data_IF_239193427402
#
_entry.id   IF_239193427402
#
_cell.length_a   1.000
_cell.length_b   1.000
_cell.length_c   1.000
_cell.angle_alpha   90.00
_cell.angle_beta   90.00
_cell.angle_gamma   90.00
#
_symmetry.space_group_name_H-M   'P 1'
#
loop_
_entity.id
_entity.type
_entity.pdbx_description
1 polymer ?
#
# COMPACT_ATOMS: atom_id res chain seq x y z
N UNK A 1 22.90 0.82 21.41
CA UNK A 1 21.86 0.66 20.91
C UNK A 1 20.89 1.25 21.12
N UNK A 2 19.74 1.68 20.48
CA UNK A 2 18.41 2.18 20.61
C UNK A 2 17.39 1.86 19.76
N UNK A 3 16.07 1.38 20.63
CA UNK A 3 14.90 0.35 20.00
C UNK A 3 14.37 1.39 19.62
N UNK A 4 13.62 1.64 18.37
CA UNK A 4 13.02 2.70 17.82
C UNK A 4 11.77 2.45 17.43
N UNK A 5 10.55 2.80 17.67
CA UNK A 5 8.88 2.44 16.83
C UNK A 5 9.37 3.47 15.64
N UNK A 6 8.95 2.72 14.83
CA UNK A 6 9.02 3.38 12.66
C UNK A 6 7.33 3.20 12.58
N UNK A 7 6.56 4.49 12.33
CA UNK A 7 5.16 3.99 11.95
C UNK A 7 5.02 5.25 11.21
N UNK A 8 4.68 5.20 9.83
CA UNK A 8 4.05 6.44 8.89
C UNK A 8 2.67 6.10 8.28
N UNK A 9 2.00 7.28 7.48
CA UNK A 9 1.06 7.25 6.42
C UNK A 9 -0.26 6.61 7.32
N UNK A 10 -0.40 7.16 8.21
CA UNK A 10 -1.56 6.57 9.48
C UNK A 10 -2.91 6.89 8.56
N UNK A 11 -2.74 8.08 7.77
CA UNK A 11 -4.06 8.90 7.03
C UNK A 11 -5.06 8.67 8.19
N UNK A 12 -5.12 9.68 9.24
CA UNK A 12 -6.05 9.39 10.16
C UNK A 12 -7.92 10.28 9.47
N UNK A 13 -8.64 9.69 9.71
CA UNK A 13 -9.96 10.16 9.10
C UNK A 13 -10.08 10.21 7.54
N UNK A 14 -9.48 9.55 6.99
CA UNK A 14 -9.88 8.49 5.57
C UNK A 14 -10.95 8.43 5.27
N UNK A 15 -11.41 9.05 4.20
CA UNK A 15 -13.18 9.20 3.76
C UNK A 15 -13.62 7.25 3.46
N UNK A 16 -12.37 6.69 3.54
CA UNK A 16 -13.26 4.86 2.92
C UNK A 16 -13.73 4.91 1.41
N UNK A 17 -14.18 5.61 1.05
CA UNK A 17 -15.27 5.97 -0.56
C UNK A 17 -15.74 4.77 -1.02
N UNK A 18 -14.48 3.65 -1.27
CA UNK A 18 -15.64 2.51 -1.27
C UNK A 18 -16.05 1.59 -0.89
N UNK A 19 -16.33 1.68 0.63
CA UNK A 19 -17.49 1.51 1.56
C UNK A 19 -18.49 2.32 1.63
N UNK A 20 -19.69 1.08 2.04
CA UNK A 20 -21.18 2.11 2.77
C UNK A 20 -20.98 2.89 3.69
N UNK A 21 -21.42 3.44 4.02
CA UNK A 21 -21.29 4.67 5.40
C UNK A 21 -21.14 4.35 6.42
N UNK A 22 -21.56 3.08 6.76
CA UNK A 22 -21.76 2.64 7.64
C UNK A 22 -20.50 1.90 8.29
N UNK A 23 -19.93 1.16 7.06
CA UNK A 23 -18.83 0.68 7.14
C UNK A 23 -17.64 1.78 7.07
N UNK A 24 -17.40 2.41 6.12
CA UNK A 24 -16.56 3.61 6.37
C UNK A 24 -16.41 4.20 7.72
N UNK A 25 -17.65 4.16 8.44
CA UNK A 25 -17.55 5.39 9.86
C UNK A 25 -17.20 4.24 11.07
N UNK A 26 -17.41 3.07 10.82
CA UNK A 26 -16.49 1.85 11.89
C UNK A 26 -15.11 1.91 11.39
N UNK A 27 -14.48 2.07 9.85
CA UNK A 27 -13.26 1.94 9.41
C UNK A 27 -12.74 3.23 10.40
N UNK A 28 -13.19 4.13 10.24
CA UNK A 28 -12.33 5.68 10.70
C UNK A 28 -12.45 5.18 12.40
N UNK A 29 -13.51 4.57 12.95
CA UNK A 29 -13.22 4.21 14.31
C UNK A 29 -11.99 2.97 14.69
N UNK A 30 -11.90 2.31 13.34
CA UNK A 30 -10.56 1.43 13.73
C UNK A 30 -9.40 1.70 13.60
N UNK A 31 -9.69 2.84 12.30
CA UNK A 31 -7.88 3.56 12.82
C UNK A 31 -7.99 4.34 13.69
N UNK A 32 -8.65 5.02 14.24
CA UNK A 32 -8.52 5.43 15.55
C UNK A 32 -7.52 4.96 16.87
N UNK A 33 -8.04 3.10 16.73
CA UNK A 33 -7.64 2.48 17.81
C UNK A 33 -6.37 2.20 17.38
N UNK A 34 -5.89 2.31 16.02
CA UNK A 34 -4.37 1.98 15.69
C UNK A 34 -3.43 2.93 16.70
N UNK A 35 -4.07 3.94 16.94
CA UNK A 35 -3.31 5.00 17.72
C UNK A 35 -2.93 4.51 19.07
N UNK A 36 -3.76 3.83 19.97
CA UNK A 36 -3.57 2.86 20.99
C UNK A 36 -3.23 1.36 20.89
N UNK A 37 -3.13 0.83 19.60
CA UNK A 37 -2.36 -0.15 19.26
C UNK A 37 -0.50 0.38 19.30
N UNK A 38 -0.22 1.27 18.53
CA UNK A 38 1.18 1.84 18.91
C UNK A 38 1.33 2.11 19.83
N UNK A 39 1.02 2.83 20.45
CA UNK A 39 1.22 3.09 21.90
C UNK A 39 1.78 2.22 22.98
N UNK A 40 0.84 0.74 22.43
CA UNK A 40 1.04 -0.52 23.21
C UNK A 40 2.21 -0.97 22.61
N UNK A 41 2.33 -1.04 21.03
CA UNK A 41 3.84 -1.80 20.74
C UNK A 41 4.92 -0.89 21.40
N UNK A 42 4.46 0.39 21.00
CA UNK A 42 5.92 1.00 22.11
C UNK A 42 6.03 0.62 23.62
N UNK A 43 5.21 0.18 23.99
CA UNK A 43 4.98 -0.02 25.44
C UNK A 43 5.81 -1.73 25.74
N UNK A 44 5.11 -2.78 24.58
CA UNK A 44 5.65 -3.85 25.30
C UNK A 44 6.83 -4.39 24.31
N UNK A 45 7.29 -3.48 23.49
CA UNK A 45 9.02 -3.62 22.20
C UNK A 45 9.53 -3.11 23.24
N UNK A 46 9.62 -1.68 24.03
CA UNK A 46 10.50 -1.20 25.19
C UNK A 46 11.11 -0.44 23.98
N UNK A 47 10.64 -0.16 23.27
CA UNK A 47 11.12 1.43 22.37
C UNK A 47 11.31 2.52 23.10
N UNK A 48 12.57 3.06 22.86
CA UNK A 48 12.86 4.30 23.24
C UNK A 48 12.51 5.99 22.68
N UNK A 49 12.49 5.44 21.47
CA UNK A 49 12.51 6.49 20.53
C UNK A 49 11.14 6.33 19.74
N UNK A 50 10.14 6.95 19.02
CA UNK A 50 9.22 7.05 18.11
C UNK A 50 9.54 7.77 16.81
N UNK A 51 9.89 7.49 15.91
CA UNK A 51 9.57 7.85 14.73
C UNK A 51 8.28 7.98 14.07
N UNK A 52 7.72 9.30 13.47
CA UNK A 52 6.40 9.35 12.35
C UNK A 52 6.76 10.18 11.24
N UNK A 53 7.29 9.61 10.34
CA UNK A 53 7.31 10.73 8.94
C UNK A 53 6.12 10.66 8.26
N UNK A 54 5.63 11.77 8.65
CA UNK A 54 4.36 12.01 8.15
C UNK A 54 2.96 11.38 7.45
N UNK A 55 2.30 11.94 7.27
CA UNK A 55 0.88 11.67 6.73
C UNK A 55 -0.12 11.22 7.91
N UNK A 56 0.18 11.68 9.09
CA UNK A 56 -0.35 11.60 10.09
C UNK A 56 -2.30 11.68 9.89
N UNK A 57 -2.47 12.44 9.04
CA UNK A 57 -3.92 12.77 9.02
C UNK A 57 -3.70 12.72 7.53
N UNK A 58 -5.13 12.67 7.23
CA UNK A 58 -5.12 12.16 5.44
C UNK A 58 -5.97 13.57 4.67
N UNK A 59 -6.07 14.30 5.31
CA UNK A 59 -6.89 15.34 4.71
C UNK A 59 -6.70 16.65 5.73
N UNK A 60 -7.11 17.95 5.26
CA UNK A 60 -7.26 19.21 6.24
C UNK A 60 -8.27 19.23 6.62
N UNK A 61 -9.63 18.62 6.82
CA UNK A 61 -10.81 17.71 7.27
C UNK A 61 -10.60 16.75 7.79
N UNK A 62 -11.55 16.31 8.95
CA UNK A 62 -10.73 16.17 10.21
C UNK A 62 -12.34 15.63 11.03
N UNK A 63 -12.74 14.47 11.68
CA UNK A 63 -13.65 13.96 12.09
C UNK A 63 -13.62 15.03 13.90
N UNK A 64 -14.57 15.18 14.64
CA UNK A 64 -14.17 15.45 16.18
C UNK A 64 -13.80 14.63 16.99
N UNK A 65 -12.66 15.28 17.64
CA UNK A 65 -12.34 14.82 18.29
C UNK A 65 -10.81 13.38 18.29
N UNK A 66 -10.75 13.18 16.89
CA UNK A 66 -9.38 12.63 16.36
C UNK A 66 -7.96 13.49 16.68
N UNK A 67 -7.84 14.76 17.09
CA UNK A 67 -6.71 15.52 17.40
C UNK A 67 -6.83 15.53 18.77
N UNK A 68 -7.75 15.19 19.38
CA UNK A 68 -7.87 14.97 20.79
C UNK A 68 -6.90 13.40 21.06
N UNK A 69 -7.91 12.62 20.68
CA UNK A 69 -6.98 11.11 20.50
C UNK A 69 -5.51 10.47 20.31
N UNK A 70 -5.29 11.39 19.00
CA UNK A 70 -4.06 11.31 18.58
C UNK A 70 -3.23 12.20 19.94
N UNK A 71 -3.33 13.09 20.33
CA UNK A 71 -2.69 13.94 21.50
C UNK A 71 -2.75 12.94 22.59
N UNK A 72 -3.72 12.55 23.25
CA UNK A 72 -3.88 11.33 24.47
C UNK A 72 -2.89 10.26 23.89
N UNK A 73 -3.04 9.46 22.87
CA UNK A 73 -2.12 8.60 22.51
C UNK A 73 -0.33 8.41 22.32
N UNK A 74 -0.34 9.94 21.86
CA UNK A 74 1.01 10.58 21.82
C UNK A 74 1.65 10.58 23.31
N UNK A 75 0.89 10.88 24.19
CA UNK A 75 1.35 11.15 25.64
C UNK A 75 1.47 9.78 26.17
N UNK A 76 0.35 8.81 26.09
CA UNK A 76 0.27 7.28 26.37
C UNK A 76 1.84 6.33 26.17
N UNK A 77 2.49 6.90 25.21
CA UNK A 77 3.76 6.36 24.59
C UNK A 77 4.57 6.92 25.35
N UNK A 78 4.94 7.58 26.54
CA UNK A 78 5.99 7.84 27.40
C UNK A 78 7.44 7.62 27.36
N UNK A 79 7.72 8.06 25.96
CA UNK A 79 8.81 8.24 24.90
C UNK A 79 9.07 9.60 24.21
N UNK A 80 10.41 9.78 23.26
CA UNK A 80 9.84 10.87 23.01
C UNK A 80 9.99 10.72 21.61
N UNK A 81 9.12 11.36 20.71
CA UNK A 81 8.04 11.28 19.61
C UNK A 81 8.78 12.30 18.58
N UNK A 82 8.81 12.02 17.46
CA UNK A 82 9.54 12.77 16.40
C UNK A 82 8.61 12.71 15.16
N UNK A 83 7.89 13.65 14.51
CA UNK A 83 6.79 14.11 13.61
C UNK A 83 7.20 14.97 12.71
N UNK A 84 7.30 14.60 11.38
CA UNK A 84 7.79 14.84 10.18
C UNK A 84 6.42 15.34 9.33
N UNK A 85 6.10 16.04 9.20
CA UNK A 85 4.67 16.20 8.35
C UNK A 85 4.71 16.25 7.35
N UNK A 86 4.20 15.27 6.49
CA UNK A 86 4.12 14.62 4.74
C UNK A 86 2.80 15.98 4.08
N UNK A 87 3.31 14.92 2.63
CA UNK A 87 1.82 16.11 1.86
C UNK A 87 0.71 16.49 2.22
N UNK A 88 0.27 15.13 2.90
CA UNK A 88 -1.33 15.32 3.27
C UNK A 88 -1.32 16.40 4.67
N UNK A 89 -0.66 16.21 5.40
CA UNK A 89 -0.46 17.29 6.29
C UNK A 89 0.46 18.10 6.99
N UNK A 90 0.60 18.88 5.88
CA UNK A 90 1.95 19.50 6.14
C UNK A 90 1.95 21.09 7.09
N UNK A 91 2.65 21.17 7.51
CA UNK A 91 2.87 22.28 8.38
C UNK A 91 2.41 23.50 7.70
N UNK A 92 1.86 24.47 8.31
CA UNK A 92 1.13 25.90 8.04
C UNK A 92 1.60 26.88 9.87
N UNK A 93 1.77 28.12 9.76
CA UNK A 93 1.53 28.47 11.13
C UNK A 93 0.21 28.48 11.68
N UNK A 94 -0.29 28.44 12.40
CA UNK A 94 -1.49 28.13 12.86
C UNK A 94 -2.61 27.42 12.43
N UNK A 95 -2.37 26.38 11.68
CA UNK A 95 -2.50 25.14 11.14
C UNK A 95 -2.87 24.11 12.26
N UNK A 96 -3.23 22.80 11.87
CA UNK A 96 -3.45 21.71 12.82
C UNK A 96 -2.28 21.48 13.85
N UNK A 97 -1.09 21.31 13.21
CA UNK A 97 -0.38 21.02 14.24
C UNK A 97 0.26 22.09 14.97
N UNK A 98 0.00 22.98 14.95
CA UNK A 98 -0.01 23.98 16.08
C UNK A 98 -1.59 24.23 17.10
N UNK A 99 -2.24 24.16 16.36
CA UNK A 99 -4.06 23.46 17.06
C UNK A 99 -4.05 22.50 18.17
N UNK A 100 -3.04 21.43 17.80
CA UNK A 100 -3.12 20.20 18.47
C UNK A 100 -2.46 20.35 19.42
N UNK A 101 -1.42 20.94 19.51
CA UNK A 101 -0.56 21.50 20.87
C UNK A 101 -0.15 20.22 21.39
N UNK A 102 0.90 19.60 20.86
CA UNK A 102 1.88 18.48 21.17
C UNK A 102 2.10 17.98 22.31
N UNK A 103 1.57 17.17 22.87
CA UNK A 103 2.65 16.48 24.58
C UNK A 103 3.87 17.12 24.69
N UNK A 104 4.48 17.07 25.56
CA UNK A 104 5.74 17.52 25.88
C UNK A 104 6.84 16.32 25.03
N UNK A 105 6.72 15.43 25.08
CA UNK A 105 7.28 14.47 24.84
C UNK A 105 7.46 14.75 23.09
N UNK A 106 6.25 15.28 22.45
CA UNK A 106 6.33 15.29 21.15
C UNK A 106 7.19 16.40 20.95
N UNK A 107 7.90 16.09 19.58
CA UNK A 107 8.75 16.99 19.00
C UNK A 107 8.04 17.28 17.28
N UNK A 108 7.22 18.40 16.83
CA UNK A 108 7.05 18.22 15.59
C UNK A 108 7.65 19.34 14.81
N UNK A 109 8.28 18.66 13.28
CA UNK A 109 9.32 19.66 12.53
C UNK A 109 8.68 20.21 11.83
N UNK A 110 8.90 22.02 11.90
CA UNK A 110 8.02 22.86 11.29
C UNK A 110 8.71 23.62 10.43
N UNK A 111 9.91 23.19 9.95
CA UNK A 111 10.58 24.14 9.07
C UNK A 111 10.97 22.69 8.05
N UNK A 112 10.97 23.67 6.41
CA UNK A 112 11.30 22.54 5.42
C UNK A 112 12.67 23.04 5.23
N UNK A 113 13.69 23.18 5.97
CA UNK A 113 14.90 23.26 6.22
C UNK A 113 15.03 21.98 7.38
N UNK A 114 16.18 21.45 6.88
CA UNK A 114 16.82 20.02 7.98
C UNK A 114 16.94 20.86 9.18
N UNK A 115 16.35 20.11 10.50
CA UNK A 115 16.91 20.46 11.63
C UNK A 115 16.91 19.18 12.50
N UNK A 116 17.73 19.62 13.50
CA UNK A 116 18.00 18.61 14.46
C UNK A 116 18.04 18.54 15.80
N UNK A 117 17.37 17.56 16.69
CA UNK A 117 16.92 17.50 18.37
C UNK A 117 18.33 16.45 18.59
N UNK A 118 19.40 16.96 19.93
CA UNK A 118 19.85 16.06 20.39
C UNK A 118 19.50 15.20 21.71
N UNK A 119 19.58 14.40 22.00
CA UNK A 119 18.80 13.39 23.06
C UNK A 119 19.88 12.86 23.60
N UNK A 120 20.57 13.79 24.66
CA UNK A 120 21.71 13.43 25.54
C UNK A 120 21.97 11.92 26.46
N UNK A 121 20.49 11.56 26.88
CA UNK A 121 20.17 10.46 27.62
C UNK A 121 19.98 9.29 26.46
N UNK A 122 19.73 9.38 25.29
CA UNK A 122 19.63 8.26 24.46
C UNK A 122 20.86 8.50 23.51
N UNK A 123 22.01 9.06 23.61
CA UNK A 123 23.17 9.30 22.96
C UNK A 123 22.46 9.29 21.56
N UNK A 124 21.57 10.11 20.86
CA UNK A 124 20.99 10.43 19.43
C UNK A 124 20.99 11.49 19.26
N UNK A 125 20.86 11.98 18.28
CA UNK A 125 20.10 13.20 17.26
C UNK A 125 19.40 12.84 16.46
N UNK A 126 17.86 13.74 16.18
CA UNK A 126 16.77 13.05 15.18
C UNK A 126 16.88 14.74 14.37
N UNK A 127 17.18 14.06 12.76
CA UNK A 127 17.14 15.13 12.14
C UNK A 127 15.56 14.87 11.59
N UNK A 128 15.14 16.22 10.88
CA UNK A 128 14.11 16.35 10.00
C UNK A 128 13.54 17.43 9.46
N UNK A 129 12.72 17.37 8.94
CA UNK A 129 12.06 18.70 8.43
C UNK A 129 10.42 18.17 7.72
N UNK A 130 9.80 19.22 7.40
CA UNK A 130 8.37 19.16 7.26
C UNK A 130 8.31 20.01 5.80
N UNK A 131 7.01 19.39 5.27
CA UNK A 131 6.07 19.67 4.05
C UNK A 131 5.67 21.40 4.65
N UNK A 132 5.75 21.95 4.05
CA UNK A 132 5.12 23.19 3.60
C UNK A 132 4.18 23.27 2.89
N UNK A 133 3.76 22.24 2.15
CA UNK A 133 2.80 22.62 1.56
C UNK A 133 2.47 21.11 0.60
N UNK A 134 1.10 20.76 -0.11
CA UNK A 134 0.85 19.28 -0.25
C UNK A 134 1.81 18.69 -1.63
N UNK A 135 3.04 19.24 -1.72
CA UNK A 135 4.41 19.07 -2.96
C UNK A 135 5.74 19.79 -1.89
N UNK A 136 6.71 19.41 -2.42
CA UNK A 136 7.67 19.85 -1.85
C UNK A 136 8.97 19.00 -2.77
N UNK A 137 10.26 20.33 -2.90
CA UNK A 137 11.16 19.64 -3.52
C UNK A 137 12.39 18.83 -2.39
N UNK A 138 13.67 18.63 -2.89
CA UNK A 138 14.65 17.87 -2.21
C UNK A 138 14.74 18.39 -0.80
N UNK A 139 14.40 17.74 0.31
CA UNK A 139 14.40 18.63 1.49
C UNK A 139 15.81 17.84 2.08
N UNK A 140 15.89 16.94 1.95
CA UNK A 140 17.62 16.73 2.20
C UNK A 140 18.71 16.76 1.39
N UNK A 141 18.65 17.55 0.46
CA UNK A 141 19.86 17.80 -0.48
C UNK A 141 20.50 18.81 0.20
N UNK A 142 21.68 18.40 0.07
CA UNK A 142 23.57 19.04 1.02
C UNK A 142 23.33 18.60 2.22
N UNK A 143 22.44 17.92 3.09
CA UNK A 143 22.34 18.07 4.24
C UNK A 143 23.59 16.45 4.84
N UNK A 144 24.43 17.37 5.00
CA UNK A 144 25.72 15.80 5.63
C UNK A 144 25.77 16.23 7.56
N UNK A 145 25.25 15.53 8.10
CA UNK A 145 25.94 15.29 9.54
C UNK A 145 27.05 14.77 9.67
N UNK A 146 28.04 15.55 10.42
CA UNK A 146 29.49 15.49 10.87
C UNK A 146 28.94 14.58 12.05
N UNK A 147 29.22 13.52 12.35
CA UNK A 147 29.60 11.96 13.18
C UNK A 147 30.31 12.83 14.09
N UNK A 148 29.33 12.64 15.63
CA UNK A 148 29.91 12.76 16.89
C UNK A 148 30.18 11.09 17.80
N UNK A 149 31.28 11.10 18.45
CA UNK A 149 31.76 10.07 19.09
C UNK A 149 30.35 9.77 19.95
N UNK A 150 29.97 8.41 19.65
CA UNK A 150 28.73 7.98 21.07
C UNK A 150 27.32 8.65 20.67
N UNK A 151 27.18 9.86 19.19
CA UNK A 151 26.20 9.47 19.33
C UNK A 151 25.87 9.39 17.34
N UNK A 152 24.54 8.71 17.95
CA UNK A 152 23.50 8.10 16.41
C UNK A 152 22.43 8.93 16.01
N UNK A 153 23.18 9.37 14.62
CA UNK A 153 22.22 10.29 13.34
C UNK A 153 21.07 9.35 12.72
N UNK A 154 19.57 9.78 13.30
CA UNK A 154 18.52 9.45 13.03
C UNK A 154 17.59 10.78 11.93
N UNK A 155 17.70 9.92 10.68
CA UNK A 155 16.41 10.85 10.40
C UNK A 155 15.18 10.71 10.36
N UNK A 156 13.97 11.32 10.51
CA UNK A 156 12.41 11.18 10.73
C UNK A 156 12.28 12.15 9.16
N UNK A 157 11.77 11.68 7.99
CA UNK A 157 11.47 12.24 7.19
C UNK A 157 10.15 11.66 6.24
N UNK A 158 9.44 12.35 5.91
CA UNK A 158 8.78 12.40 4.57
C UNK A 158 9.31 12.02 2.72
N UNK A 159 9.46 11.45 2.31
CA UNK A 159 10.26 11.48 0.72
C UNK A 159 9.87 10.40 -0.04
N UNK A 160 10.24 10.48 -1.11
CA UNK A 160 10.33 9.24 -1.79
C UNK A 160 11.82 9.21 -2.59
N UNK A 161 12.41 8.07 -2.16
CA UNK A 161 13.27 7.44 -2.80
C UNK A 161 13.46 7.09 -4.04
N UNK A 162 14.44 7.48 -4.83
CA UNK A 162 14.63 6.53 -6.03
C UNK A 162 13.74 6.88 -7.11
N UNK A 163 12.78 8.27 -6.94
CA UNK A 163 11.94 8.88 -7.90
C UNK A 163 12.44 10.19 -8.44
N UNK A 164 13.36 10.60 -9.45
CA UNK A 164 13.78 11.91 -8.96
C UNK A 164 13.15 13.21 -9.62
N UNK A 165 12.08 12.59 -10.40
CA UNK A 165 10.65 13.88 -10.77
C UNK A 165 9.66 13.55 -9.75
N UNK A 166 10.01 12.92 -8.20
CA UNK A 166 8.81 12.81 -7.88
C UNK A 166 8.54 14.66 -7.12
N UNK A 167 7.42 14.79 -7.09
CA UNK A 167 6.99 16.15 -6.13
C UNK A 167 6.86 16.44 -4.82
N UNK A 168 7.08 14.86 -4.42
CA UNK A 168 7.11 14.35 -2.85
C UNK A 168 8.38 14.51 -2.21
N UNK A 169 9.44 15.03 -2.13
CA UNK A 169 10.30 15.32 -1.33
C UNK A 169 11.31 14.36 -2.11
N UNK A 170 11.99 14.28 -3.31
CA UNK A 170 12.71 12.96 -3.67
C UNK A 170 14.16 13.41 -3.49
N UNK A 171 14.60 11.98 -3.10
CA UNK A 171 15.67 11.96 -2.35
C UNK A 171 16.63 10.66 -3.31
N UNK A 172 17.38 10.69 -3.70
CA UNK A 172 18.45 9.47 -4.25
C UNK A 172 19.20 8.75 -3.02
N UNK A 173 19.92 7.43 -3.47
CA UNK A 173 20.33 6.91 -2.73
C UNK A 173 21.61 7.31 -2.11
N UNK A 174 22.29 7.83 -3.27
CA UNK A 174 23.49 9.30 -2.91
C UNK A 174 23.50 10.21 -1.70
N UNK A 175 22.10 10.91 -1.74
CA UNK A 175 22.29 12.16 -1.11
C UNK A 175 21.63 11.10 0.12
N UNK A 176 21.30 9.81 0.56
CA UNK A 176 20.99 9.00 2.15
C UNK A 176 22.56 8.63 2.35
N UNK A 177 23.43 8.00 1.22
CA UNK A 177 24.89 7.96 1.70
C UNK A 177 25.98 9.11 2.10
N UNK A 178 25.30 9.91 1.49
CA UNK A 178 26.15 11.17 2.17
C UNK A 178 25.76 11.98 3.10
N UNK A 179 24.37 11.46 3.77
CA UNK A 179 23.80 12.16 4.52
C UNK A 179 24.24 12.02 5.95
N UNK A 180 25.16 11.32 6.47
CA UNK A 180 25.78 10.79 7.60
C UNK A 180 24.63 10.14 8.79
N UNK A 181 23.45 10.08 7.93
CA UNK A 181 22.67 9.01 9.15
C UNK A 181 23.14 7.54 9.25
N UNK A 182 22.78 6.89 10.26
CA UNK A 182 22.65 5.76 10.81
C UNK A 182 21.50 5.12 10.31
N UNK A 183 20.28 5.65 10.70
CA UNK A 183 19.29 5.41 10.16
C UNK A 183 18.19 6.51 9.71
N UNK A 184 17.91 6.10 8.38
CA UNK A 184 16.55 6.95 8.36
C UNK A 184 15.18 6.16 7.87
N UNK A 185 14.39 7.10 9.15
CA UNK A 185 13.16 6.07 8.71
C UNK A 185 12.12 7.28 8.16
N UNK A 186 11.87 6.83 6.74
CA UNK A 186 11.03 7.13 6.17
C UNK A 186 9.60 7.15 5.38
N UNK A 187 8.40 7.82 5.59
CA UNK A 187 7.01 7.76 5.43
C UNK A 187 6.90 8.50 3.50
N UNK A 188 5.51 8.12 3.39
CA UNK A 188 5.30 8.54 1.85
C UNK A 188 4.82 7.05 0.94
N UNK A 189 5.59 5.69 1.16
CA UNK A 189 5.59 4.74 0.40
C UNK A 189 4.60 4.04 1.45
N UNK A 190 3.29 3.24 0.90
CA UNK A 190 2.93 2.57 1.75
C UNK A 190 2.57 0.97 1.88
N UNK A 191 4.09 1.09 1.36
CA UNK A 191 4.47 -0.69 1.01
C UNK A 191 5.74 -0.92 1.99
N UNK A 192 5.98 -1.46 3.08
CA UNK A 192 7.13 -1.92 3.73
C UNK A 192 7.99 -2.53 2.67
N UNK A 193 9.23 -1.53 2.77
CA UNK A 193 10.65 -2.14 2.03
C UNK A 193 11.49 -2.89 2.25
N UNK A 194 11.02 -3.56 3.37
CA UNK A 194 12.36 -4.21 4.29
C UNK A 194 13.48 -3.02 4.57
N UNK A 195 14.33 -3.85 4.95
CA UNK A 195 15.45 -2.96 5.64
C UNK A 195 16.51 -2.93 4.28
N UNK A 196 16.72 -1.44 3.70
CA UNK A 196 17.77 -0.92 2.70
C UNK A 196 18.52 -0.48 3.42
N UNK A 197 19.51 -0.43 2.06
CA UNK A 197 21.07 0.30 2.82
C UNK A 197 21.55 1.39 1.38
N UNK A 198 21.90 2.75 1.72
CA UNK A 198 22.73 3.20 1.42
C UNK A 198 24.35 4.04 1.79
N UNK A 199 25.01 3.21 0.85
CA UNK A 199 26.51 3.78 2.07
C UNK A 199 26.09 2.95 3.00
N UNK A 200 26.46 4.05 4.23
CA UNK A 200 26.44 3.67 5.54
C UNK A 200 25.04 3.59 6.27
N UNK A 201 24.57 4.61 6.04
CA UNK A 201 22.83 4.77 5.90
C UNK A 201 21.89 4.04 5.27
N UNK A 202 21.45 3.41 6.68
CA UNK A 202 20.06 2.03 6.89
C UNK A 202 18.39 2.87 6.36
N UNK A 203 18.07 2.43 6.14
CA UNK A 203 16.62 3.19 5.48
C UNK A 203 15.66 2.29 5.18
N UNK A 204 14.22 2.51 5.50
CA UNK A 204 13.13 1.76 5.27
C UNK A 204 12.29 2.41 5.31
N UNK A 205 10.80 2.19 4.81
CA UNK A 205 9.49 2.82 4.33
C UNK A 205 9.01 1.47 5.65
N UNK A 206 8.01 1.99 6.42
CA UNK A 206 7.36 1.18 7.98
C UNK A 206 5.89 0.33 6.38
N UNK A 207 5.52 1.19 5.89
CA UNK A 207 4.44 1.23 4.72
C UNK A 207 3.12 2.05 6.14
N UNK A 208 1.91 1.69 5.23
CA UNK A 208 1.28 2.12 6.32
C UNK A 208 0.47 1.09 7.16
N UNK A 209 0.20 1.47 8.34
CA UNK A 209 -0.13 0.52 9.55
C UNK A 209 -1.52 -0.39 9.30
N UNK A 210 -2.03 0.12 8.40
CA UNK A 210 -3.37 -0.19 8.17
C UNK A 210 -3.94 0.08 6.89
N UNK A 211 -4.43 -0.76 5.88
CA UNK A 211 -4.63 -0.92 4.17
C UNK A 211 -6.04 0.65 3.87
N UNK A 212 -6.25 1.08 3.18
CA UNK A 212 -7.51 2.34 3.14
C UNK A 212 -8.05 1.70 1.63
N UNK A 213 -7.06 0.82 0.81
CA UNK A 213 -7.85 0.31 -0.59
C UNK A 213 -6.91 -0.90 -0.60
N UNK A 214 -7.70 -1.29 -2.01
CA UNK A 214 -7.19 -2.62 -2.72
C UNK A 214 -5.92 -2.24 -3.19
N UNK A 215 -5.31 -1.16 -3.43
CA UNK A 215 -4.10 -0.63 -4.04
C UNK A 215 -2.83 -0.50 -2.71
N UNK A 216 -3.40 -0.77 -1.57
CA UNK A 216 -2.90 -1.04 0.02
C UNK A 216 -3.18 -2.93 0.12
N UNK A 217 -2.92 -3.74 -0.57
CA UNK A 217 -3.48 -4.88 0.05
C UNK A 217 -2.58 -5.44 0.89
N UNK A 218 -2.65 -6.73 1.44
CA UNK A 218 -2.28 -7.25 2.29
C UNK A 218 -1.77 -6.83 4.10
N UNK A 219 -0.66 -7.54 4.62
CA UNK A 219 -0.20 -6.90 5.46
C UNK A 219 0.13 -5.52 6.04
N UNK A 220 0.09 -5.17 6.73
CA UNK A 220 0.33 -3.62 7.19
C UNK A 220 0.62 -3.61 8.39
N UNK A 221 1.15 -2.02 9.45
CA UNK A 221 1.69 -2.15 10.27
C UNK A 221 3.13 -1.16 10.69
N UNK A 222 3.71 -1.76 11.56
CA UNK A 222 4.95 -0.46 12.29
C UNK A 222 6.45 -1.42 11.91
N UNK A 223 7.47 -0.64 12.34
CA UNK A 223 8.62 -1.24 11.75
C UNK A 223 9.37 -1.12 13.57
N UNK A 224 9.75 -2.04 14.40
CA UNK A 224 10.76 -1.79 15.28
C UNK A 224 12.35 -1.99 14.66
N UNK A 225 13.07 -1.12 15.12
CA UNK A 225 14.36 -0.66 14.21
C UNK A 225 15.21 -0.70 15.81
N UNK A 226 16.03 -1.79 15.98
CA UNK A 226 17.59 -1.85 17.03
C UNK A 226 18.25 -1.20 15.88
N UNK A 227 18.93 0.01 16.59
CA UNK A 227 20.08 0.69 15.74
C UNK A 227 21.52 0.83 16.51
N UNK A 228 22.44 0.10 16.24
CA UNK A 228 24.02 0.19 16.42
C UNK A 228 24.97 0.90 15.78
N UNK A 229 25.50 1.62 15.87
CA UNK A 229 26.66 2.46 15.08
C UNK A 229 27.15 1.24 14.16
N UNK A 230 26.85 1.04 12.40
CA UNK A 230 26.69 0.47 11.53
C UNK A 230 26.44 -1.40 11.42
N UNK A 231 24.90 -0.72 11.96
CA UNK A 231 23.88 -1.60 12.15
C UNK A 231 22.58 -1.74 12.42
N UNK A 232 21.70 -2.18 12.05
CA UNK A 232 20.33 -2.32 12.06
C UNK A 232 19.98 -3.67 11.71
N UNK A 233 18.72 -3.63 12.80
CA UNK A 233 17.90 -4.99 12.73
C UNK A 233 16.95 -4.84 12.70
N UNK A 234 16.03 -4.55 11.74
CA UNK A 234 14.07 -4.60 11.65
C UNK A 234 13.32 -5.65 11.63
N UNK A 235 12.77 -5.50 12.71
CA UNK A 235 11.47 -6.42 12.62
C UNK A 235 9.97 -5.67 12.36
N UNK A 236 9.41 -5.86 11.43
CA UNK A 236 8.04 -5.59 10.68
C UNK A 236 7.03 -5.86 12.56
N UNK A 237 6.12 -5.40 12.53
CA UNK A 237 5.18 -5.94 13.38
C UNK A 237 3.61 -5.38 12.53
N UNK A 238 2.89 -6.64 11.99
CA UNK A 238 1.18 -6.23 12.00
C UNK A 238 0.50 -6.09 12.91
N UNK A 239 -0.23 -5.19 12.15
CA UNK A 239 -0.77 -3.97 13.19
C UNK A 239 -2.40 -4.26 12.38
N UNK A 240 -3.34 -3.48 12.98
CA UNK A 240 -4.61 -3.23 12.03
C UNK A 240 -5.41 -4.29 12.15
N UNK A 241 -6.92 -4.19 12.13
CA UNK A 241 -7.95 -5.09 12.71
C UNK A 241 -8.14 -5.84 11.14
N UNK A 242 -7.82 -5.56 9.88
CA UNK A 242 -8.32 -5.71 8.45
C UNK A 242 -7.97 -5.54 7.39
N UNK A 243 -7.67 -6.33 6.75
CA UNK A 243 -6.72 -6.45 5.09
C UNK A 243 -7.54 -6.48 4.14
N UNK A 244 -7.17 -5.11 3.21
CA UNK A 244 -7.59 -5.58 1.33
C UNK A 244 -7.08 -6.48 1.05
N UNK A 245 -7.51 -7.86 0.56
CA UNK A 245 -7.44 -9.20 -0.17
C UNK A 245 -7.63 -8.84 -1.62
N UNK A 246 -6.84 -8.82 -2.68
CA UNK A 246 -7.13 -9.22 -4.09
C UNK A 246 -6.88 -10.21 -4.45
N UNK A 247 -7.60 -11.43 -4.94
CA UNK A 247 -7.70 -12.67 -5.43
C UNK A 247 -8.27 -12.85 -6.96
N UNK A 248 -7.80 -13.62 -7.38
CA UNK A 248 -8.14 -14.01 -8.81
C UNK A 248 -8.59 -15.80 -8.76
N UNK A 249 -9.82 -15.68 -9.53
CA UNK A 249 -10.02 -17.38 -9.72
C UNK A 249 -10.77 -17.42 -11.34
N UNK A 250 -10.47 -18.57 -11.59
CA UNK A 250 -11.16 -19.33 -12.84
C UNK A 250 -12.81 -19.34 -12.64
N UNK A 251 -13.18 -19.18 -13.48
CA UNK A 251 -14.52 -19.43 -14.17
C UNK A 251 -15.26 -20.93 -13.54
N UNK A 252 -14.41 -21.89 -14.19
CA UNK A 252 -14.42 -23.13 -13.80
C UNK A 252 -14.45 -23.69 -12.35
N UNK A 253 -13.92 -22.54 -11.48
CA UNK A 253 -13.95 -22.90 -9.72
C UNK A 253 -14.90 -22.40 -9.03
N UNK A 254 -16.17 -21.79 -10.17
CA UNK A 254 -16.69 -20.86 -8.97
C UNK A 254 -18.07 -20.95 -8.33
N UNK A 255 -18.31 -22.27 -8.79
CA UNK A 255 -18.77 -23.08 -7.66
C UNK A 255 -18.55 -23.53 -6.49
N UNK A 256 -17.24 -23.75 -5.97
CA UNK A 256 -16.52 -24.40 -5.29
C UNK A 256 -15.61 -23.63 -4.29
N UNK A 257 -15.38 -22.29 -5.34
CA UNK A 257 -14.22 -21.35 -4.37
C UNK A 257 -15.45 -21.14 -3.14
N UNK A 258 -14.66 -20.92 -1.91
CA UNK A 258 -14.83 -20.04 -0.88
C UNK A 258 -14.12 -19.40 -0.16
N UNK A 259 -14.21 -18.11 0.38
CA UNK A 259 -12.78 -17.65 0.92
C UNK A 259 -11.98 -18.23 2.41
N UNK A 260 -10.93 -17.79 2.20
CA UNK A 260 -10.11 -18.27 3.53
C UNK A 260 -10.81 -18.40 4.63
N UNK A 261 -10.34 -18.92 5.50
CA UNK A 261 -10.06 -19.20 7.24
C UNK A 261 -9.99 -17.26 7.65
N UNK A 262 -11.11 -16.89 8.48
CA UNK A 262 -10.73 -15.70 8.85
C UNK A 262 -10.98 -14.39 7.71
N UNK A 263 -11.63 -14.84 7.10
CA UNK A 263 -12.11 -13.85 5.69
C UNK A 263 -13.09 -12.63 6.33
N UNK A 264 -13.73 -13.11 7.61
CA UNK A 264 -15.17 -12.52 8.02
C UNK A 264 -14.55 -10.64 8.53
N UNK A 265 -13.20 -10.74 8.93
CA UNK A 265 -12.54 -9.62 8.85
C UNK A 265 -12.26 -8.72 7.86
N UNK A 266 -12.23 -9.02 6.67
CA UNK A 266 -11.55 -8.72 5.48
C UNK A 266 -11.93 -7.88 4.57
N UNK A 267 -11.42 -7.04 3.63
CA UNK A 267 -12.20 -6.64 2.56
C UNK A 267 -11.87 -7.35 1.11
N UNK A 268 -12.67 -8.23 0.35
CA UNK A 268 -12.22 -8.61 -0.30
C UNK A 268 -12.32 -8.32 -2.10
N UNK A 269 -11.42 -8.44 -2.96
CA UNK A 269 -11.33 -7.78 -4.21
C UNK A 269 -11.07 -8.93 -5.67
N UNK A 270 -12.85 -9.81 -5.49
CA UNK A 270 -12.07 -10.97 -6.56
C UNK A 270 -12.59 -11.25 -8.19
N UNK A 271 -11.74 -10.96 -8.72
CA UNK A 271 -11.49 -11.20 -10.29
C UNK A 271 -11.81 -12.25 -11.01
N UNK A 272 -12.93 -12.57 -11.40
CA UNK A 272 -13.09 -13.69 -11.95
C UNK A 272 -12.61 -13.85 -13.66
N UNK A 273 -11.59 -15.10 -13.87
CA UNK A 273 -11.00 -14.78 -15.11
C UNK A 273 -11.54 -16.19 -15.81
N UNK A 274 -10.57 -16.60 -17.00
CA UNK A 274 -11.04 -17.70 -17.56
C UNK A 274 -12.31 -17.89 -18.92
N UNK A 275 -11.95 -18.84 -19.34
CA UNK A 275 -13.43 -18.81 -20.50
C UNK A 275 -14.65 -19.47 -20.12
N UNK A 276 -15.64 -18.74 -20.30
CA UNK A 276 -16.71 -19.18 -20.29
C UNK A 276 -17.72 -19.45 -21.51
N UNK A 277 -18.67 -19.88 -21.34
CA UNK A 277 -20.16 -20.32 -22.73
C UNK A 277 -21.14 -19.18 -22.23
N UNK A 278 -21.55 -18.78 -20.72
CA UNK A 278 -22.19 -17.67 -20.90
C UNK A 278 -21.72 -16.89 -19.63
N UNK A 279 -22.00 -15.45 -19.57
CA UNK A 279 -21.29 -14.59 -18.43
C UNK A 279 -21.34 -15.73 -16.98
N UNK A 280 -20.88 -15.63 -16.16
CA UNK A 280 -21.18 -15.49 -14.43
C UNK A 280 -21.91 -15.14 -13.92
N UNK A 281 -22.77 -15.71 -13.17
CA UNK A 281 -23.66 -15.25 -12.15
C UNK A 281 -23.10 -14.11 -11.03
N UNK A 282 -22.52 -13.54 -11.71
CA UNK A 282 -21.65 -12.98 -10.25
C UNK A 282 -22.89 -11.81 -9.02
N UNK A 283 -23.95 -12.16 -9.14
CA UNK A 283 -24.97 -11.54 -8.06
C UNK A 283 -25.19 -13.07 -7.25
N UNK A 284 -25.29 -14.34 -7.96
CA UNK A 284 -24.63 -15.29 -7.16
C UNK A 284 -24.23 -15.72 -6.43
N UNK A 285 -22.82 -15.41 -6.89
CA UNK A 285 -21.54 -15.70 -5.95
C UNK A 285 -21.60 -14.48 -5.25
N UNK A 286 -21.79 -13.51 -5.21
CA UNK A 286 -22.52 -12.19 -4.07
C UNK A 286 -22.89 -12.92 -3.11
N UNK A 287 -24.31 -13.02 -3.23
CA UNK A 287 -25.36 -14.00 -2.14
C UNK A 287 -24.19 -14.96 -1.44
N UNK A 288 -23.48 -15.23 -2.45
CA UNK A 288 -23.01 -17.27 -1.15
C UNK A 288 -21.76 -15.91 -0.44
N UNK A 289 -21.18 -15.06 -0.69
CA UNK A 289 -19.53 -15.26 -0.12
C UNK A 289 -19.82 -13.66 0.73
N UNK A 290 -20.39 -12.40 0.32
CA UNK A 290 -20.90 -11.49 1.19
C UNK A 290 -20.89 -11.69 2.69
N UNK A 291 -22.18 -13.01 2.84
CA UNK A 291 -21.73 -13.32 4.40
C UNK A 291 -20.63 -13.20 5.13
N UNK A 292 -19.80 -14.05 4.44
CA UNK A 292 -18.48 -14.55 4.94
C UNK A 292 -17.09 -13.33 5.03
N UNK A 293 -17.36 -12.12 4.88
CA UNK A 293 -16.54 -11.25 4.65
C UNK A 293 -16.82 -10.06 5.19
N UNK A 294 -15.88 -8.60 5.46
CA UNK A 294 -16.57 -7.34 5.73
C UNK A 294 -16.81 -6.51 4.83
N UNK A 295 -16.54 -6.69 3.49
CA UNK A 295 -16.54 -6.33 2.52
C UNK A 295 -16.28 -7.08 1.18
N UNK A 296 -16.81 -6.57 -0.14
CA UNK A 296 -16.94 -8.02 -1.35
C UNK A 296 -16.99 -7.03 -2.04
N UNK A 297 -15.88 -6.91 -3.23
CA UNK A 297 -15.86 -6.13 -4.71
C UNK A 297 -16.08 -7.41 -5.91
N UNK A 298 -16.45 -7.82 -6.58
CA UNK A 298 -16.40 -8.90 -7.53
C UNK A 298 -16.33 -7.83 -9.12
N UNK A 299 -15.18 -8.50 -9.65
CA UNK A 299 -15.33 -8.55 -11.04
C UNK A 299 -15.17 -8.92 -11.85
N UNK A 300 -15.94 -8.98 -13.54
CA UNK A 300 -16.09 -10.27 -14.35
C UNK A 300 -14.87 -9.54 -14.79
N UNK A 301 -14.01 -10.50 -15.33
CA UNK A 301 -13.01 -10.39 -16.44
C UNK A 301 -13.07 -11.87 -17.45
N UNK A 302 -14.19 -12.67 -17.30
CA UNK A 302 -13.38 -13.51 -18.04
C UNK A 302 -14.02 -13.27 -19.72
N UNK A 303 -13.75 -14.16 -20.77
CA UNK A 303 -14.03 -14.24 -22.27
C UNK A 303 -15.22 -14.76 -22.70
N UNK A 304 -16.03 -14.76 -23.12
CA UNK A 304 -16.86 -16.17 -23.61
C UNK A 304 -16.27 -16.52 -24.52
N UNK A 305 -16.39 -17.89 -24.29
CA UNK A 305 -15.88 -19.07 -25.29
C UNK A 305 -16.74 -18.60 -26.93
N UNK A 306 -16.39 -17.83 -27.83
CA UNK A 306 -17.21 -17.90 -29.33
C UNK A 306 -16.58 -19.71 -29.41
N UNK A 307 -17.89 -20.31 -30.14
CA UNK A 307 -18.35 -21.08 -30.35
C UNK A 307 -17.68 -20.82 -31.60
N UNK A 308 -16.12 -21.24 -32.30
CA UNK A 308 -15.70 -20.75 -33.76
C UNK A 308 -16.78 -21.36 -35.14
N UNK A 309 -17.53 -22.67 -34.75
CA UNK A 309 -17.89 -22.57 -35.61
C UNK A 309 -19.51 -22.13 -35.66
N UNK A 310 -19.78 -21.42 -35.05
CA UNK A 310 -21.58 -21.13 -35.04
C UNK A 310 -21.62 -20.35 -36.14
N UNK A 311 -20.58 -19.52 -36.56
CA UNK A 311 -20.89 -18.71 -37.85
C UNK A 311 -20.47 -19.89 -38.89
N UNK A 312 -20.36 -20.86 -38.94
CA UNK A 312 -20.41 -22.44 -39.99
C UNK A 312 -21.33 -21.95 -41.00
N UNK A 313 -22.64 -21.50 -40.46
CA UNK A 313 -24.19 -21.89 -41.13
C UNK A 313 -24.00 -20.77 -41.97
N UNK A 314 -23.24 -19.37 -41.81
CA UNK A 314 -23.44 -18.62 -42.92
C UNK A 314 -23.17 -18.24 -44.08
N UNK A 315 -24.08 -17.95 -44.81
CA UNK A 315 -23.98 -17.77 -46.76
C UNK A 315 -23.13 -16.92 -46.91
N UNK A 316 -21.52 -16.89 -46.32
CA UNK A 316 -20.46 -15.87 -46.49
C UNK A 316 -19.17 -16.84 -46.23
N UNK A 317 -18.51 -16.25 -47.25
CA UNK A 317 -16.71 -16.74 -47.23
C UNK A 317 -16.28 -17.35 -45.68
N UNK A 318 -16.39 -16.54 -44.50
CA UNK A 318 -16.29 -16.87 -43.61
C UNK A 318 -16.92 -18.17 -42.99
N UNK A 319 -18.36 -18.65 -43.77
CA UNK A 319 -19.13 -19.91 -43.28
C UNK A 319 -18.43 -20.84 -44.08
N UNK A 320 -18.27 -20.29 -45.55
CA UNK A 320 -17.02 -21.48 -46.29
C UNK A 320 -16.04 -21.92 -45.75
N UNK A 321 -15.32 -21.30 -45.32
CA UNK A 321 -13.92 -21.15 -44.26
C UNK A 321 -14.03 -21.93 -43.14
N UNK A 322 -15.08 -21.48 -42.50
CA UNK A 322 -15.15 -22.54 -41.18
C UNK A 322 -15.63 -23.93 -41.22
N UNK A 323 -16.71 -24.24 -42.64
CA UNK A 323 -16.88 -25.84 -42.90
C UNK A 323 -16.05 -26.09 -43.12
N UNK A 324 -15.49 -25.76 -44.09
CA UNK A 324 -13.55 -26.29 -44.53
C UNK A 324 -12.70 -26.79 -43.38
N UNK A 325 -12.91 -25.86 -42.02
CA UNK A 325 -11.59 -26.43 -41.16
C UNK A 325 -12.62 -27.34 -40.18
N UNK A 326 -13.91 -27.25 -39.76
CA UNK A 326 -15.10 -27.89 -39.17
C UNK A 326 -14.89 -29.52 -39.53
N UNK A 327 -14.92 -30.18 -40.78
CA UNK A 327 -14.30 -31.21 -41.10
C UNK A 327 -13.13 -31.47 -41.13
N UNK A 328 -11.96 -31.11 -40.96
CA UNK A 328 -11.12 -31.13 -40.53
C UNK A 328 -10.46 -30.99 -38.99
N UNK A 329 -11.18 -30.62 -38.32
CA UNK A 329 -11.77 -30.78 -36.78
C UNK A 329 -12.28 -31.77 -36.53
N UNK A 330 -13.53 -32.34 -36.98
CA UNK A 330 -13.65 -33.67 -37.08
C UNK A 330 -13.16 -35.30 -37.49
N UNK A 331 -12.15 -34.43 -38.48
CA UNK A 331 -11.29 -35.88 -38.50
C UNK A 331 -10.04 -35.88 -37.88
N UNK A 332 -9.80 -35.04 -37.04
CA UNK A 332 -8.77 -34.81 -36.35
C UNK A 332 -8.81 -36.25 -35.29
N UNK A 333 -7.61 -37.13 -35.11
CA UNK A 333 -7.53 -38.08 -34.17
C UNK A 333 -7.21 -38.10 -33.04
N UNK A 334 -6.53 -36.93 -32.63
CA UNK A 334 -6.42 -36.73 -30.77
C UNK A 334 -6.87 -35.09 -31.12
N UNK A 335 -6.94 -34.46 -29.27
CA UNK A 335 -7.05 -33.18 -28.44
C UNK A 335 -5.93 -32.13 -29.65
N UNK A 336 -4.88 -32.96 -29.35
CA UNK A 336 -3.64 -31.73 -29.95
C UNK A 336 -3.88 -30.99 -30.72
N UNK A 337 -4.61 -31.54 -32.63
CA UNK A 337 -4.99 -32.02 -33.72
C UNK A 337 -6.22 -31.04 -34.03
N UNK A 338 -7.16 -30.90 -32.78
CA UNK A 338 -8.47 -30.38 -32.81
C UNK A 338 -8.29 -29.01 -32.42
N UNK A 339 -7.51 -28.56 -31.42
CA UNK A 339 -6.46 -27.54 -30.51
C UNK A 339 -6.34 -26.90 -31.69
N UNK A 340 -5.51 -27.21 -32.62
CA UNK A 340 -4.75 -26.89 -33.88
C UNK A 340 -5.70 -26.02 -34.77
N UNK A 341 -6.83 -26.83 -34.94
CA UNK A 341 -7.68 -26.37 -36.02
C UNK A 341 -8.16 -25.48 -35.51
N UNK A 342 -9.04 -25.49 -34.06
CA UNK A 342 -9.78 -24.13 -33.98
C UNK A 342 -8.96 -23.11 -33.33
N UNK A 343 -7.47 -23.20 -33.42
CA UNK A 343 -6.73 -21.70 -33.42
C UNK A 343 -6.75 -21.43 -34.67
N UNK A 344 -6.35 -22.52 -35.88
CA UNK A 344 -6.32 -21.58 -37.34
C UNK A 344 -7.53 -20.87 -37.59
N UNK A 345 -8.79 -21.58 -36.86
CA UNK A 345 -9.81 -21.49 -37.47
C UNK A 345 -10.00 -19.66 -36.73
N UNK A 346 -9.79 -19.48 -35.52
CA UNK A 346 -9.86 -18.24 -34.98
C UNK A 346 -8.76 -17.05 -35.64
N UNK A 347 -7.64 -17.55 -35.94
CA UNK A 347 -6.75 -16.88 -36.66
C UNK A 347 -7.69 -16.47 -38.19
N UNK A 348 -7.84 -17.34 -38.91
CA UNK A 348 -8.76 -16.88 -40.09
C UNK A 348 -9.53 -16.07 -39.74
N UNK A 349 -10.82 -16.07 -39.02
CA UNK A 349 -11.71 -15.34 -38.58
C UNK A 349 -11.41 -14.06 -38.45
N UNK A 350 -10.39 -13.91 -36.79
CA UNK A 350 -9.63 -12.10 -37.32
C UNK A 350 -8.94 -11.78 -38.24
N UNK A 351 -8.43 -12.48 -39.49
CA UNK A 351 -7.92 -12.11 -40.35
C UNK A 351 -8.94 -11.20 -41.50
N UNK A 352 -10.03 -12.11 -41.27
CA UNK A 352 -11.25 -12.06 -42.51
C UNK A 352 -12.07 -10.86 -41.82
N UNK A 353 -12.10 -10.60 -40.75
CA UNK A 353 -12.44 -9.18 -39.80
C UNK A 353 -11.56 -7.91 -39.90
N UNK A 354 -10.77 -8.30 -39.88
CA UNK A 354 -9.95 -6.66 -40.64
C UNK A 354 -9.04 -6.99 -39.37
N UNK A 355 -8.39 -7.55 -38.87
CA UNK A 355 -6.80 -7.61 -38.26
C UNK A 355 -6.97 -7.00 -36.79
N UNK A 356 -8.24 -6.52 -36.46
CA UNK A 356 -8.04 -5.69 -35.08
C UNK A 356 -7.80 -6.65 -33.76
N UNK A 357 -8.48 -7.53 -33.96
CA UNK A 357 -8.75 -8.77 -33.05
C UNK A 357 -7.60 -10.12 -32.96
N UNK A 358 -6.88 -10.04 -33.45
CA UNK A 358 -5.64 -10.71 -33.47
C UNK A 358 -4.66 -10.80 -32.45
N UNK A 359 -4.50 -9.45 -31.76
CA UNK A 359 -3.49 -9.12 -30.39
C UNK A 359 -3.80 -10.06 -29.14
N UNK A 360 -4.91 -10.47 -29.17
CA UNK A 360 -5.32 -11.09 -27.91
C UNK A 360 -5.67 -12.69 -27.75
N UNK A 361 -4.73 -13.43 -28.52
CA UNK A 361 -5.37 -14.80 -28.68
C UNK A 361 -4.05 -15.75 -28.07
#
# INVERSE_FOLDING_TARGET
>A
MIRILHAADLHLDSPFEGLPEEKAALRRAEQRELLRELAQLRAESGAQLVLLPGDIFDSSGGWAGTEDQLRLALAEMEAPVFISPGNHDFYIPGGRWDRLRPPANVHVFTSSRPEAVVLPELGARVWGAAFSDSTSGPLLRGLRAEKTPGLLDLLCLHADVGVPNSRYCPVSESELAESGMDYAALGHVHKFSGLQRAGDCFWAYPGCPEGRGFDESGEKGAVIADVEPGRVNLRFVPLGTRRYEVLEMDASELERFSLPAGAERNIYKITVTGETETPPDLAALRRRLEPGCFGLRLRDATRLRRDVWQRAEEDSLRGVFLRLLRERWEAAGDEAGREAVTRAARWGLAALDGGEEAEDI
#
